data_IF_863719144011
#
_entry.id   IF_863719144011
#
_cell.length_a   1.000
_cell.length_b   1.000
_cell.length_c   1.000
_cell.angle_alpha   90.00
_cell.angle_beta   90.00
_cell.angle_gamma   90.00
#
_symmetry.space_group_name_H-M   'P 1'
#
loop_
_entity.id
_entity.type
_entity.pdbx_description
1 polymer ?
#
# COMPACT_ATOMS: atom_id res chain seq x y z
N UNK A 1 -0.70 2.43 1.39
CA UNK A 1 -0.49 2.42 2.38
C UNK A 1 -1.09 2.43 3.82
N UNK A 2 -0.90 2.25 5.09
CA UNK A 2 -1.94 2.74 6.17
C UNK A 2 -2.16 3.93 6.15
N UNK A 3 -1.28 4.96 5.72
CA UNK A 3 -1.00 6.21 6.03
C UNK A 3 -2.09 6.79 4.88
N UNK A 4 -2.37 5.63 3.62
CA UNK A 4 -3.47 6.39 2.44
C UNK A 4 -4.32 6.50 2.68
N UNK A 5 -5.21 7.51 1.99
CA UNK A 5 -6.59 7.65 1.87
C UNK A 5 -7.41 6.53 1.51
N UNK A 6 -7.01 5.26 0.79
CA UNK A 6 -7.72 4.31 1.11
C UNK A 6 -7.57 3.38 1.79
N UNK A 7 -6.30 3.05 2.67
CA UNK A 7 -6.62 2.69 3.76
C UNK A 7 -7.30 3.08 4.85
N UNK A 8 -7.45 4.29 5.19
CA UNK A 8 -8.22 5.20 5.99
C UNK A 8 -10.09 4.64 5.52
N UNK A 9 -10.76 4.30 4.29
CA UNK A 9 -11.91 4.24 3.79
C UNK A 9 -11.96 2.60 4.24
N UNK A 10 -11.05 1.61 4.06
CA UNK A 10 -11.39 0.27 3.97
C UNK A 10 -11.38 -0.22 5.69
N UNK A 11 -10.46 0.84 6.68
CA UNK A 11 -10.17 0.90 7.99
C UNK A 11 -11.60 1.18 8.40
N UNK A 12 -12.53 2.16 7.66
CA UNK A 12 -13.79 2.90 8.42
C UNK A 12 -14.82 1.54 8.15
N UNK A 13 -14.45 0.65 6.87
CA UNK A 13 -15.90 -0.37 6.25
C UNK A 13 -14.85 -1.75 7.02
N UNK A 14 -14.31 -1.69 8.27
CA UNK A 14 -13.60 -2.82 8.80
C UNK A 14 -14.42 -3.19 10.03
N UNK A 15 -14.37 -0.97 10.46
CA UNK A 15 -14.93 -0.93 11.75
C UNK A 15 -16.48 -1.24 11.54
N UNK A 16 -17.08 -1.06 10.65
CA UNK A 16 -18.28 -1.08 10.57
C UNK A 16 -18.44 -2.58 10.47
N UNK A 17 -17.95 -3.52 9.78
CA UNK A 17 -18.62 -4.88 10.29
C UNK A 17 -18.34 -5.36 9.02
N UNK A 18 -17.59 -4.75 7.72
CA UNK A 18 -17.30 -5.33 6.74
C UNK A 18 -16.01 -6.75 6.65
N UNK A 19 -17.10 -7.81 5.94
CA UNK A 19 -15.85 -9.15 6.22
C UNK A 19 -14.59 -9.03 5.79
N UNK A 20 -14.55 -8.46 5.06
CA UNK A 20 -12.77 -8.80 4.37
C UNK A 20 -11.96 -7.82 5.01
N UNK A 21 -12.62 -6.26 5.52
CA UNK A 21 -11.42 -5.38 6.03
C UNK A 21 -11.53 -5.41 7.79
N UNK A 22 -12.57 -6.30 8.33
CA UNK A 22 -12.44 -6.47 9.64
C UNK A 22 -11.44 -7.37 10.46
N UNK A 23 -10.78 -8.47 9.19
CA UNK A 23 -10.31 -8.95 9.35
C UNK A 23 -8.60 -8.26 8.97
N UNK A 24 -8.20 -6.94 8.18
CA UNK A 24 -6.96 -6.90 7.58
C UNK A 24 -6.51 -6.26 8.05
N UNK A 25 -5.22 -6.60 8.05
CA UNK A 25 -3.38 -5.49 8.45
C UNK A 25 -3.69 -4.31 7.68
N UNK A 26 -3.35 -3.45 8.29
CA UNK A 26 -2.86 -2.21 7.37
C UNK A 26 -1.11 -1.92 7.90
N UNK A 27 -0.61 -2.17 6.95
CA UNK A 27 0.88 -1.81 7.23
C UNK A 27 1.47 -0.54 6.99
N UNK A 28 2.48 0.23 7.54
CA UNK A 28 3.08 1.59 7.33
C UNK A 28 4.37 1.01 6.21
N UNK A 29 4.43 2.06 5.61
CA UNK A 29 6.10 1.43 4.68
C UNK A 29 7.33 1.02 5.49
N UNK A 30 7.46 1.31 6.62
CA UNK A 30 8.63 1.49 7.26
C UNK A 30 8.17 -0.45 8.09
N UNK A 31 7.32 -0.90 8.26
CA UNK A 31 6.82 -1.73 9.23
C UNK A 31 7.45 -3.01 7.65
N UNK A 32 6.91 -2.75 6.41
CA UNK A 32 7.00 -3.16 5.12
C UNK A 32 8.32 -3.58 5.09
N UNK A 33 8.86 -2.48 5.20
CA UNK A 33 10.25 -2.41 4.49
C UNK A 33 11.05 -3.20 5.75
N UNK A 34 11.11 -3.18 7.19
CA UNK A 34 11.70 -4.30 8.39
C UNK A 34 11.55 -5.69 7.75
N UNK A 35 10.15 -5.66 7.48
CA UNK A 35 9.91 -7.28 7.39
C UNK A 35 10.58 -7.86 6.13
N UNK A 36 10.86 -7.21 4.93
CA UNK A 36 11.72 -7.44 3.37
C UNK A 36 13.13 -7.53 4.40
N UNK A 37 13.54 -6.52 4.93
CA UNK A 37 14.73 -6.45 5.46
C UNK A 37 15.24 -7.92 6.45
N UNK A 38 13.85 -8.00 7.42
CA UNK A 38 14.45 -9.56 8.75
C UNK A 38 14.46 -10.59 7.33
N UNK A 39 13.50 -10.53 6.33
CA UNK A 39 13.44 -11.87 5.72
C UNK A 39 14.99 -11.91 4.70
N UNK A 40 15.85 -10.90 4.60
CA UNK A 40 16.99 -10.75 3.98
C UNK A 40 16.75 -9.89 2.59
N UNK A 41 15.80 -9.42 2.09
CA UNK A 41 15.69 -8.33 1.01
C UNK A 41 16.09 -7.07 1.22
N UNK A 42 16.73 -6.52 0.30
CA UNK A 42 16.43 -4.92 0.09
C UNK A 42 15.26 -4.68 -1.50
N UNK A 43 14.85 -3.31 -0.81
CA UNK A 43 14.11 -2.41 -1.41
C UNK A 43 14.82 -2.04 -2.60
N UNK A 44 15.02 -2.15 -3.83
CA UNK A 44 15.13 -1.35 -5.21
C UNK A 44 14.89 -0.06 -5.56
N UNK A 45 13.41 -0.47 -6.45
CA UNK A 45 12.45 0.43 -6.73
C UNK A 45 11.01 -0.18 -6.46
N UNK A 46 10.32 0.97 -6.74
CA UNK A 46 8.46 0.95 -6.52
C UNK A 46 8.28 1.92 -7.50
N UNK A 47 6.91 1.17 -7.79
CA UNK A 47 6.24 2.19 -8.40
C UNK A 47 4.82 2.00 -7.65
N UNK A 48 3.58 3.46 -7.70
CA UNK A 48 2.67 3.67 -7.02
C UNK A 48 1.63 4.28 -7.98
N UNK A 49 0.15 3.57 -7.78
CA UNK A 49 -1.09 4.05 -8.45
C UNK A 49 -2.20 4.36 -7.72
N UNK A 50 -3.16 4.53 -8.17
CA UNK A 50 -4.71 5.05 -7.81
C UNK A 50 -4.69 5.95 -6.56
N UNK A 51 -4.23 7.25 -7.02
CA UNK A 51 -3.84 8.53 -6.10
C UNK A 51 -5.68 9.65 -6.20
N UNK A 52 -6.57 9.21 -7.20
CA UNK A 52 -7.75 9.16 -7.26
C UNK A 52 -8.31 8.98 -5.33
N UNK A 53 -9.50 9.78 -4.64
CA UNK A 53 -9.96 9.87 -4.00
C UNK A 53 -10.39 8.37 -3.33
N UNK A 54 -10.75 7.22 -2.66
CA UNK A 54 -11.72 5.69 -2.58
C UNK A 54 -12.94 6.73 -2.76
N UNK A 55 -13.70 7.83 -2.68
CA UNK A 55 -14.95 8.90 -3.05
C UNK A 55 -14.99 9.44 -4.01
N UNK A 56 -14.19 9.41 -4.77
CA UNK A 56 -14.26 9.95 -5.95
C UNK A 56 -14.80 9.40 -7.13
N UNK A 57 -15.97 10.33 -7.87
CA UNK A 57 -16.68 9.36 -9.70
C UNK A 57 -16.88 10.23 -10.15
N UNK A 58 -16.50 9.88 -11.54
CA UNK A 58 -16.22 8.33 -11.51
C UNK A 58 -14.62 7.92 -11.60
N UNK A 59 -14.50 7.13 -10.90
CA UNK A 59 -13.02 6.43 -10.93
C UNK A 59 -12.70 6.40 -12.63
N UNK A 60 -10.61 7.12 -12.22
CA UNK A 60 -10.27 7.12 -13.77
C UNK A 60 -9.20 6.06 -14.25
N UNK A 61 -8.75 5.41 -14.80
CA UNK A 61 -7.55 4.78 -15.07
C UNK A 61 -6.65 5.81 -14.43
N UNK A 62 -5.78 5.15 -13.38
CA UNK A 62 -4.09 6.05 -13.66
C UNK A 62 -2.97 5.17 -14.22
N UNK A 63 -2.48 5.82 -14.90
CA UNK A 63 -0.64 5.45 -15.07
C UNK A 63 0.05 5.25 -13.86
N UNK A 64 0.66 4.11 -13.43
CA UNK A 64 1.14 3.86 -12.42
C UNK A 64 2.49 5.01 -12.19
N UNK A 65 3.32 5.96 -11.38
CA UNK A 65 4.34 6.63 -11.53
C UNK A 65 5.27 5.78 -10.41
N UNK A 66 6.48 6.16 -11.35
CA UNK A 66 7.69 5.36 -10.60
C UNK A 66 7.91 6.04 -9.40
N UNK A 67 8.66 5.27 -7.96
CA UNK A 67 8.58 6.07 -6.90
C UNK A 67 7.87 5.59 -5.85
N UNK A 68 7.55 5.78 -4.89
CA UNK A 68 6.61 5.29 -3.27
C UNK A 68 6.10 6.78 -2.63
N UNK A 69 4.84 6.26 -2.82
CA UNK A 69 4.35 7.55 -2.07
C UNK A 69 3.13 7.26 -1.43
N UNK A 70 2.76 7.99 -0.27
CA UNK A 70 2.30 7.33 0.83
C UNK A 70 0.94 7.07 0.62
N UNK A 71 0.75 8.41 -0.11
CA UNK A 71 -0.99 8.86 -0.58
C UNK A 71 -1.54 7.92 -1.67
N UNK A 72 -0.78 7.09 -2.04
CA UNK A 72 -1.06 6.32 -3.30
C UNK A 72 -1.93 4.95 -2.76
N UNK A 73 -3.02 4.44 -3.01
CA UNK A 73 -3.79 3.56 -2.84
C UNK A 73 -3.19 2.10 -3.47
N UNK A 74 -2.32 2.02 -4.27
CA UNK A 74 -1.33 1.20 -4.50
C UNK A 74 0.23 1.05 -4.76
N UNK A 75 0.55 0.49 -4.18
CA UNK A 75 2.24 0.29 -4.70
C UNK A 75 2.60 -1.45 -4.61
N UNK A 76 3.65 -1.20 -5.42
CA UNK A 76 4.61 -2.52 -6.12
C UNK A 76 5.82 -2.34 -5.73
N UNK A 77 6.43 -2.87 -4.96
CA UNK A 77 7.76 -2.96 -4.59
C UNK A 77 9.12 -3.56 -5.36
N UNK A 78 9.77 -3.40 -5.43
CA UNK A 78 10.76 -4.44 -6.67
C UNK A 78 11.59 -4.30 -5.30
N UNK A 79 11.91 -6.03 -4.59
CA UNK A 79 13.40 -6.17 -3.81
C UNK A 79 14.08 -7.29 -4.45
N UNK A 80 15.38 -6.93 -3.80
CA UNK A 80 16.39 -8.17 -4.47
C UNK A 80 16.77 -8.51 -2.71
N UNK A 81 16.74 -10.33 -2.94
CA UNK A 81 17.50 -10.87 -2.12
C UNK A 81 18.98 -10.71 -1.63
N UNK A 82 19.55 -10.02 -0.69
CA UNK A 82 20.87 -10.36 -0.11
C UNK A 82 21.32 -11.89 -0.19
N UNK A 83 22.43 -12.01 -0.94
CA UNK A 83 23.29 -13.06 -1.02
C UNK A 83 23.71 -13.35 0.69
N UNK A 84 24.57 -14.76 0.09
CA UNK A 84 24.54 -15.24 1.69
C UNK A 84 26.26 -14.90 1.64
#
# INVERSE_FOLDING_TARGET
MRESPWAGFYMKKGVAGNVFYKVARFYSLREFEEMLSEAGFKVVDACSTIFQSPTEKPLRFESPRRGLYENAGFVALKAEKLGL
#
